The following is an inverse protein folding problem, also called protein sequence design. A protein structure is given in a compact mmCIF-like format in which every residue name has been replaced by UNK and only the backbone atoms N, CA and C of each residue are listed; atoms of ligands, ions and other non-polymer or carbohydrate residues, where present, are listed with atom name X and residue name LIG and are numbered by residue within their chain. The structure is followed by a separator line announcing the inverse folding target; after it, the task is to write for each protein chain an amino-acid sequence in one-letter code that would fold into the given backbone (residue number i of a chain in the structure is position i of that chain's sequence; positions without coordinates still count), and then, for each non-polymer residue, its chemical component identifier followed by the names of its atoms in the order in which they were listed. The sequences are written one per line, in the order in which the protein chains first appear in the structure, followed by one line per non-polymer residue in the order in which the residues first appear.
data_IF_502728093425
#
_entry.id   IF_502728093425
#
_cell.length_a   1.000
_cell.length_b   1.000
_cell.length_c   1.000
_cell.angle_alpha   90.00
_cell.angle_beta   90.00
_cell.angle_gamma   90.00
#
_symmetry.space_group_name_H-M   'P 1'
#
loop_
_entity.id
_entity.type
_entity.pdbx_description
1 polymer ?
#
# COMPACT_ATOMS: atom_id res chain seq x y z
N UNK A 1 -0.84 3.21 -8.05
CA UNK A 1 -1.55 3.30 -7.62
C UNK A 1 -2.70 2.73 -8.80
N UNK A 2 -2.38 3.26 -10.25
CA UNK A 2 -3.50 2.65 -11.61
C UNK A 2 -3.94 1.00 -11.38
N UNK A 3 -3.08 0.45 -11.05
CA UNK A 3 -3.30 -0.94 -11.15
C UNK A 3 -4.53 -1.62 -10.48
N UNK A 4 -3.69 -0.83 -9.27
CA UNK A 4 -4.56 -1.00 -7.81
C UNK A 4 -6.22 -0.59 -8.28
N UNK A 5 -6.04 0.74 -8.48
CA UNK A 5 -7.40 1.28 -9.09
C UNK A 5 -8.03 0.24 -10.18
N UNK A 6 -7.70 -0.16 -11.29
CA UNK A 6 -8.13 -0.91 -12.25
C UNK A 6 -8.74 -2.23 -11.58
N UNK A 7 -7.96 -2.60 -10.94
CA UNK A 7 -8.65 -4.01 -10.49
C UNK A 7 -9.59 -3.80 -9.47
N UNK A 8 -9.54 -3.20 -8.39
CA UNK A 8 -10.59 -2.58 -7.97
C UNK A 8 -11.81 -1.93 -8.62
N UNK A 9 -11.89 -1.58 -9.68
CA UNK A 9 -13.05 -1.47 -10.48
C UNK A 9 -13.63 -2.46 -11.02
N UNK A 10 -12.69 -3.60 -11.46
CA UNK A 10 -12.94 -5.10 -12.16
C UNK A 10 -13.63 -5.44 -11.04
N UNK A 11 -13.16 -5.39 -9.41
CA UNK A 11 -14.06 -6.54 -8.51
C UNK A 11 -14.85 -5.52 -7.85
N UNK A 12 -15.19 -4.43 -8.31
CA UNK A 12 -16.04 -3.15 -7.69
C UNK A 12 -16.11 -2.74 -6.19
N UNK A 13 -14.45 -3.20 -5.89
CA UNK A 13 -14.36 -2.56 -4.64
C UNK A 13 -14.09 -1.06 -4.44
N UNK A 14 -14.55 -0.44 -3.93
CA UNK A 14 -14.70 0.76 -4.03
C UNK A 14 -13.49 1.51 -2.82
N UNK A 15 -13.08 0.64 -2.07
CA UNK A 15 -12.53 0.70 -1.02
C UNK A 15 -10.53 0.96 -1.52
N UNK A 16 -10.38 -0.11 -2.42
CA UNK A 16 -9.70 -0.04 -3.65
C UNK A 16 -8.98 0.91 -4.48
N UNK A 17 -9.94 1.78 -4.85
CA UNK A 17 -10.81 2.77 -6.12
C UNK A 17 -10.20 3.79 -4.67
N UNK A 18 -10.72 3.99 -3.85
CA UNK A 18 -10.55 4.79 -2.75
C UNK A 18 -9.05 5.30 -2.34
N UNK A 19 -8.39 4.01 -1.90
CA UNK A 19 -6.99 4.12 -1.77
C UNK A 19 -6.02 4.51 -2.72
N UNK A 20 -6.59 4.01 -4.03
CA UNK A 20 -5.20 4.20 -5.11
C UNK A 20 -5.46 5.54 -4.66
N UNK A 21 -6.70 6.36 -5.28
CA UNK A 21 -6.89 7.95 -5.19
C UNK A 21 -6.06 8.63 -4.06
N UNK A 22 -5.92 8.25 -2.71
CA UNK A 22 -5.25 8.67 -1.52
C UNK A 22 -3.50 8.72 -2.06
N UNK A 23 -2.95 7.74 -2.71
CA UNK A 23 -1.53 7.46 -3.02
C UNK A 23 -1.60 9.06 -4.52
N UNK A 24 -2.16 10.13 -4.72
CA UNK A 24 -2.38 11.06 -5.45
C UNK A 24 -2.19 12.28 -4.80
N UNK A 25 -2.64 12.41 -3.69
CA UNK A 25 -2.44 13.29 -2.30
C UNK A 25 -1.69 13.76 -2.63
N UNK A 26 -1.34 14.91 -2.88
CA UNK A 26 -0.02 15.77 -2.27
C UNK A 26 -0.31 16.97 -1.49
N UNK A 27 0.07 17.12 0.13
CA UNK A 27 -0.15 17.47 0.99
C UNK A 27 0.26 19.37 1.21
N UNK A 28 1.72 19.14 0.50
CA UNK A 28 2.57 19.64 0.78
C UNK A 28 2.00 20.87 -0.41
N UNK A 29 1.06 20.55 -1.17
CA UNK A 29 0.97 21.50 -2.63
C UNK A 29 -0.64 21.54 -2.20
N UNK A 30 -1.46 20.53 -1.25
CA UNK A 30 -2.53 21.20 -1.21
C UNK A 30 -3.50 20.44 -2.44
N UNK A 31 -3.13 19.43 -3.42
CA UNK A 31 -3.47 18.56 -4.53
C UNK A 31 -3.99 17.16 -4.48
N UNK A 32 -4.24 17.23 -5.56
CA UNK A 32 -4.37 15.84 -5.94
C UNK A 32 -3.41 15.70 -7.15
N UNK A 33 -2.30 14.96 -7.31
CA UNK A 33 -1.50 14.77 -8.72
C UNK A 33 -2.49 14.15 -9.78
N UNK A 34 -2.46 14.86 -11.04
CA UNK A 34 -2.74 13.74 -12.26
C UNK A 34 -1.74 12.79 -12.27
N UNK A 35 -2.92 11.29 -12.38
CA UNK A 35 -1.89 10.86 -13.11
C UNK A 35 -1.34 10.92 -14.35
N UNK A 36 0.01 10.22 -14.76
CA UNK A 36 0.74 11.30 -15.33
C UNK A 36 1.49 9.45 -16.18
N UNK A 37 0.94 8.99 -17.54
CA UNK A 37 1.51 7.96 -18.29
C UNK A 37 3.23 8.46 -17.60
N UNK A 38 3.87 7.22 -17.23
CA UNK A 38 5.32 7.59 -17.01
C UNK A 38 5.98 6.59 -18.32
N UNK A 39 6.69 7.67 -19.13
CA UNK A 39 6.95 7.39 -20.01
C UNK A 39 8.50 6.49 -20.40
N UNK A 40 8.93 5.79 -18.99
CA UNK A 40 9.67 4.95 -19.18
C UNK A 40 9.87 3.86 -18.35
N UNK A 41 8.54 3.28 -18.15
CA UNK A 41 8.87 1.99 -17.28
C UNK A 41 7.98 0.25 -18.49
N UNK A 42 8.99 0.25 -18.63
CA UNK A 42 8.76 -1.36 -19.62
C UNK A 42 8.07 -2.16 -19.16
N UNK A 43 7.42 -2.15 -18.02
CA UNK A 43 6.27 -3.24 -17.27
C UNK A 43 5.44 -2.53 -17.30
N UNK A 44 4.78 -1.02 -17.74
CA UNK A 44 3.08 -0.61 -17.58
C UNK A 44 2.27 -1.27 -19.06
N UNK A 45 1.40 -2.62 -18.52
CA UNK A 45 0.67 -3.19 -19.31
C UNK A 45 -0.12 -2.33 -19.89
N UNK A 46 -0.13 -2.00 -20.92
CA UNK A 46 -1.17 -1.42 -21.75
C UNK A 46 -2.72 -1.26 -21.43
N UNK A 47 -3.40 -2.21 -20.58
CA UNK A 47 -4.19 -2.33 -20.19
C UNK A 47 -4.56 -1.50 -18.42
N UNK A 48 -3.43 -0.53 -17.94
CA UNK A 48 -3.69 0.14 -17.22
C UNK A 48 -3.97 1.37 -17.56
N UNK A 49 -3.36 1.91 -19.05
CA UNK A 49 -3.40 3.74 -19.17
C UNK A 49 -4.85 3.53 -19.84
N UNK A 50 -5.58 2.64 -20.00
CA UNK A 50 -6.93 3.12 -20.53
C UNK A 50 -7.93 3.48 -19.23
N UNK A 51 -7.68 3.30 -17.98
CA UNK A 51 -8.19 3.80 -16.70
C UNK A 51 -7.49 4.95 -16.56
N UNK A 52 -6.39 5.62 -16.61
CA UNK A 52 -6.13 6.79 -16.25
C UNK A 52 -6.72 7.84 -17.05
N UNK A 53 -7.54 8.39 -17.95
CA UNK A 53 -9.16 9.15 -17.91
C UNK A 53 -9.41 9.05 -16.45
N UNK A 54 -10.19 7.71 -16.53
CA UNK A 54 -10.97 7.66 -15.46
C UNK A 54 -10.70 8.26 -13.96
N UNK A 55 -9.39 7.82 -13.78
CA UNK A 55 -8.62 8.72 -12.20
C UNK A 55 -8.24 10.30 -12.30
N UNK A 56 -7.76 10.53 -13.67
CA UNK A 56 -7.61 12.13 -13.91
C UNK A 56 -9.15 12.76 -13.58
N UNK A 57 -9.78 12.26 -14.03
CA UNK A 57 -11.50 12.68 -14.08
C UNK A 57 -11.77 12.91 -12.37
N UNK A 58 -11.52 11.91 -11.23
CA UNK A 58 -11.22 11.64 -9.86
C UNK A 58 -10.48 12.58 -9.16
N UNK A 59 -9.73 12.87 -9.61
CA UNK A 59 -8.79 13.71 -8.92
C UNK A 59 -8.82 14.84 -9.65
N UNK A 60 -9.41 15.52 -10.97
CA UNK A 60 -9.85 16.76 -11.02
C UNK A 60 -10.70 17.23 -10.27
N UNK A 61 -11.99 16.07 -9.82
CA UNK A 61 -13.40 16.48 -9.34
C UNK A 61 -12.71 16.93 -7.46
N UNK A 62 -11.47 16.05 -7.29
CA UNK A 62 -11.21 16.23 -5.96
C UNK A 62 -10.61 18.02 -6.12
N UNK A 63 -9.74 18.29 -6.99
CA UNK A 63 -9.38 19.53 -6.81
C UNK A 63 -9.98 20.47 -7.17
N UNK A 64 -11.55 20.50 -7.78
CA UNK A 64 -12.24 21.35 -7.75
C UNK A 64 -12.85 21.56 -6.24
N UNK A 65 -13.15 20.49 -5.50
CA UNK A 65 -13.36 20.92 -4.29
C UNK A 65 -12.65 21.83 -3.10
N UNK A 66 -11.29 21.40 -3.81
CA UNK A 66 -10.43 21.82 -3.04
C UNK A 66 -10.06 23.63 -3.41
N UNK A 67 -9.97 24.04 -4.49
CA UNK A 67 -10.01 24.98 -4.98
C UNK A 67 -11.19 26.11 -4.73
N UNK A 68 -12.43 25.64 -5.01
CA UNK A 68 -13.76 26.15 -4.03
C UNK A 68 -13.59 26.47 -2.83
N UNK A 69 -12.64 25.71 -1.93
CA UNK A 69 -11.99 26.61 -0.92
C UNK A 69 -11.19 27.71 -0.73
N UNK A 70 -11.14 28.36 0.67
CA UNK A 70 -10.51 29.57 0.96
C UNK A 70 -8.98 28.79 1.16
N UNK A 71 -7.65 29.55 0.46
CA UNK A 71 -6.94 28.98 0.78
C UNK A 71 -6.11 28.27 2.01
N UNK A 72 -6.16 29.26 3.33
CA UNK A 72 -5.77 28.67 4.66
C UNK A 72 -7.00 27.47 5.18
N UNK A 73 -7.98 27.15 4.32
CA UNK A 73 -9.24 26.05 5.28
C UNK A 73 -8.71 24.97 3.90
N UNK A 74 -7.78 24.87 3.24
CA UNK A 74 -7.34 23.66 1.64
C UNK A 74 -6.54 22.67 2.83
N UNK A 75 -5.78 22.87 3.24
CA UNK A 75 -5.21 21.68 4.56
C UNK A 75 -6.43 20.68 5.45
N UNK A 76 -7.77 21.68 5.67
CA UNK A 76 -8.64 20.79 6.64
C UNK A 76 -9.39 20.30 5.52
N UNK A 77 -10.01 20.98 4.25
CA UNK A 77 -10.50 20.15 3.58
C UNK A 77 -9.96 18.89 3.05
N UNK A 78 -8.43 18.93 2.32
CA UNK A 78 -7.94 17.99 2.10
C UNK A 78 -7.96 16.40 2.95
N UNK A 79 -7.63 17.19 4.21
CA UNK A 79 -7.88 16.01 5.72
C UNK A 79 -9.03 15.22 5.67
N UNK A 80 -10.01 16.41 5.29
CA UNK A 80 -11.56 15.48 4.96
C UNK A 80 -12.22 15.07 4.12
N UNK A 81 -11.60 15.04 2.97
CA UNK A 81 -11.89 14.42 1.64
C UNK A 81 -10.42 13.09 2.04
N UNK A 82 -9.54 13.14 2.33
CA UNK A 82 -8.60 11.66 2.98
C UNK A 82 -9.28 10.97 3.72
N UNK A 83 -9.94 11.25 5.11
CA UNK A 83 -10.56 10.71 6.08
C UNK A 83 -11.94 9.93 5.39
N UNK A 84 -12.90 10.96 4.50
CA UNK A 84 -13.83 10.54 3.20
C UNK A 84 -13.35 8.92 2.72
N UNK A 85 -12.05 9.37 1.77
CA UNK A 85 -11.54 8.34 1.30
C UNK A 85 -11.02 7.18 1.94
N UNK A 86 -10.90 6.81 3.12
CA UNK A 86 -10.11 5.90 3.83
C UNK A 86 -11.48 5.57 4.44
N UNK A 87 -13.06 6.10 5.01
CA UNK A 87 -13.86 5.38 6.18
C UNK A 87 -14.26 4.17 5.82
N UNK A 88 -14.05 3.32 4.62
CA UNK A 88 -14.80 2.34 4.27
C UNK A 88 -13.59 1.19 4.33
N UNK A 89 -12.29 1.58 4.95
CA UNK A 89 -11.18 0.35 4.91
C UNK A 89 -11.55 -0.43 6.09
N UNK A 90 -10.99 -1.49 5.87
CA UNK A 90 -11.45 -2.67 7.03
C UNK A 90 -10.62 -2.44 8.32
N UNK A 91 -11.01 -2.50 9.29
CA UNK A 91 -10.14 -2.56 10.42
C UNK A 91 -9.45 -3.53 11.05
N UNK A 92 -9.81 -4.67 10.38
CA UNK A 92 -9.10 -5.96 10.16
C UNK A 92 -9.22 -6.49 8.92
N UNK A 93 -8.59 -7.44 8.52
CA UNK A 93 -8.28 -8.23 7.24
C UNK A 93 -7.47 -9.52 7.41
N UNK A 94 -8.23 -10.50 7.20
CA UNK A 94 -7.14 -11.88 7.32
C UNK A 94 -7.64 -12.59 5.71
N UNK A 95 -6.47 -12.78 5.21
CA UNK A 95 -6.47 -13.43 3.67
C UNK A 95 -5.89 -15.10 4.41
N UNK A 96 -6.58 -15.97 4.42
CA UNK A 96 -6.45 -17.20 4.29
C UNK A 96 -5.94 -18.00 4.29
N UNK A 97 -5.46 -17.99 2.27
CA UNK A 97 -5.10 -18.68 1.60
C UNK A 97 -3.05 -18.34 1.83
N UNK A 98 -2.86 -17.12 1.67
CA UNK A 98 -2.02 -16.51 2.77
C UNK A 98 -1.44 -16.65 4.08
N UNK A 99 -2.40 -16.24 4.67
CA UNK A 99 -2.34 -16.28 6.14
C UNK A 99 -1.89 -14.97 6.75
N UNK A 100 -2.21 -14.62 6.11
CA UNK A 100 -1.65 -12.75 6.00
C UNK A 100 -2.74 -12.20 6.91
N UNK A 101 -2.71 -11.42 8.20
CA UNK A 101 -3.68 -10.67 8.58
C UNK A 101 -3.29 -8.93 8.83
N UNK A 102 -3.98 -8.42 8.39
CA UNK A 102 -4.03 -6.48 8.60
C UNK A 102 -4.76 -6.06 9.67
N UNK A 103 -4.32 -5.63 10.99
CA UNK A 103 -5.12 -4.86 11.80
C UNK A 103 -4.79 -3.23 12.13
N UNK A 104 -5.46 -2.29 11.87
CA UNK A 104 -6.14 -0.95 12.53
C UNK A 104 -6.59 -1.05 13.42
N UNK A 105 -6.61 0.43 13.54
CA UNK A 105 -7.73 1.38 14.74
C UNK A 105 -7.69 2.54 14.25
N UNK A 106 -8.63 3.46 15.34
CA UNK A 106 -8.70 5.05 14.58
C UNK A 106 -7.62 5.96 15.50
N UNK A 107 -7.33 4.61 16.76
CA UNK A 107 -6.16 6.13 16.87
C UNK A 107 -4.24 5.89 16.14
N UNK A 108 -4.92 5.67 14.88
CA UNK A 108 -3.54 5.30 14.24
C UNK A 108 -2.47 3.96 14.15
N UNK A 109 -2.46 3.10 14.67
CA UNK A 109 -2.34 1.60 14.82
C UNK A 109 -2.52 1.08 13.57
N UNK A 110 -1.74 0.27 13.29
CA UNK A 110 -1.67 -0.43 12.20
C UNK A 110 -0.47 -2.09 12.52
N UNK A 111 -1.33 -3.47 12.20
CA UNK A 111 -0.41 -4.12 12.52
C UNK A 111 -0.64 -4.92 11.26
N UNK A 112 0.30 -5.37 10.01
CA UNK A 112 0.45 -6.39 9.36
C UNK A 112 1.02 -7.61 9.96
N UNK A 113 0.96 -8.59 10.01
CA UNK A 113 1.80 -10.27 10.31
C UNK A 113 1.88 -11.00 9.21
N UNK A 114 2.59 -11.98 8.91
CA UNK A 114 2.82 -13.10 7.85
C UNK A 114 2.46 -14.43 8.73
N UNK A 115 1.65 -15.39 8.58
CA UNK A 115 1.65 -16.73 8.93
C UNK A 115 1.97 -17.46 7.58
N UNK A 116 1.23 -18.86 7.66
CA UNK A 116 2.06 -19.36 6.54
C UNK A 116 2.80 -20.69 6.76
N UNK A 117 3.40 -21.09 5.81
CA UNK A 117 4.90 -22.31 5.51
C UNK A 117 5.73 -21.74 4.67
N UNK A 118 7.42 -22.33 4.44
CA UNK A 118 7.93 -21.64 3.91
C UNK A 118 8.48 -22.43 3.22
N UNK A 119 7.70 -23.25 2.23
CA UNK A 119 7.59 -24.10 0.69
C UNK A 119 6.72 -23.16 -0.34
N UNK A 120 6.42 -21.99 0.05
CA UNK A 120 5.89 -21.24 -0.93
C UNK A 120 6.96 -20.76 -2.00
N UNK A 121 6.75 -20.66 -2.98
CA UNK A 121 7.73 -20.07 -4.01
C UNK A 121 8.30 -18.53 -4.42
N UNK A 122 9.46 -18.53 -4.38
CA UNK A 122 9.89 -17.03 -4.61
C UNK A 122 10.08 -16.41 -2.42
N UNK A 123 9.74 -17.15 -1.83
CA UNK A 123 9.55 -17.11 -0.30
C UNK A 123 11.20 -17.20 0.15
N UNK A 124 10.63 -16.17 1.38
CA UNK A 124 11.51 -15.65 2.37
C UNK A 124 11.58 -16.65 3.95
N UNK A 125 12.26 -17.08 4.62
CA UNK A 125 11.88 -17.69 5.68
C UNK A 125 11.42 -16.81 6.74
N UNK A 126 10.40 -16.55 6.85
CA UNK A 126 9.90 -14.97 7.33
C UNK A 126 8.35 -15.13 7.95
N UNK A 127 7.90 -16.24 8.45
CA UNK A 127 6.71 -16.82 8.90
C UNK A 127 7.12 -16.22 10.30
N UNK A 128 5.70 -15.37 10.72
CA UNK A 128 5.20 -14.79 12.48
C UNK A 128 6.55 -13.71 12.08
N UNK A 129 6.86 -13.26 10.95
CA UNK A 129 7.09 -11.49 10.94
C UNK A 129 5.93 -10.33 10.98
N UNK A 130 6.37 -9.38 11.91
CA UNK A 130 5.12 -8.56 11.48
C UNK A 130 5.86 -7.00 11.35
N UNK A 131 5.02 -6.50 10.78
CA UNK A 131 5.00 -4.67 11.13
C UNK A 131 4.06 -4.27 11.65
N UNK A 132 4.77 -3.18 12.91
CA UNK A 132 3.87 -2.20 13.58
C UNK A 132 3.68 -0.80 13.27
N UNK A 133 3.17 0.09 12.61
CA UNK A 133 3.57 1.02 12.91
C UNK A 133 2.29 1.75 13.71
N UNK A 134 2.63 2.82 14.90
CA UNK A 134 1.73 3.98 15.45
C UNK A 134 2.12 5.42 14.77
N UNK A 135 0.57 6.09 14.34
CA UNK A 135 0.42 7.44 13.66
C UNK A 135 0.94 7.36 12.47
N UNK A 136 1.69 6.66 12.14
CA UNK A 136 2.69 6.11 10.69
C UNK A 136 3.72 6.17 11.23
N UNK A 137 4.51 5.85 12.16
CA UNK A 137 5.87 5.98 12.56
C UNK A 137 6.00 4.37 12.35
N UNK A 138 7.00 3.56 11.99
CA UNK A 138 7.38 2.32 12.40
C UNK A 138 8.00 1.90 13.35
N UNK A 139 7.50 1.02 14.14
CA UNK A 139 7.87 0.80 15.40
C UNK A 139 8.30 -0.77 15.37
N UNK A 140 8.02 -1.75 14.73
CA UNK A 140 8.64 -2.84 14.20
C UNK A 140 8.65 -2.90 12.60
N UNK A 141 9.46 -3.56 12.10
CA UNK A 141 9.94 -3.51 10.76
C UNK A 141 10.41 -4.51 10.48
N UNK A 142 9.89 -5.32 8.99
CA UNK A 142 10.95 -6.35 8.41
C UNK A 142 12.06 -6.03 8.28
N UNK A 143 12.97 -7.01 8.21
CA UNK A 143 14.68 -6.53 8.06
C UNK A 143 14.65 -6.38 6.68
N UNK A 144 13.95 -7.08 5.88
CA UNK A 144 13.90 -6.93 4.04
C UNK A 144 14.79 -8.23 3.54
N UNK A 145 14.68 -7.92 2.35
CA UNK A 145 15.62 -8.97 2.00
C UNK A 145 17.17 -9.03 2.02
N UNK A 146 17.95 -10.00 2.02
CA UNK A 146 19.48 -9.53 2.59
C UNK A 146 19.67 -10.19 0.86
N UNK A 147 21.02 -9.47 0.56
CA UNK A 147 22.27 -10.02 -0.46
C UNK A 147 21.74 -11.60 -0.70
N UNK A 148 21.63 -11.81 -1.96
CA UNK A 148 21.67 -13.16 -2.40
C UNK A 148 22.91 -13.60 -2.96
N UNK A 149 23.25 -14.76 -2.45
CA UNK A 149 24.61 -15.57 -2.38
C UNK A 149 24.05 -17.21 -3.12
N UNK A 150 25.64 -17.59 -3.93
CA UNK A 150 25.36 -19.46 -3.87
C UNK A 150 24.69 -19.98 -2.35
N UNK A 151 25.26 -19.27 -1.28
CA UNK A 151 24.55 -20.20 0.05
C UNK A 151 23.20 -20.36 0.50
N UNK A 152 22.91 -18.78 0.15
CA UNK A 152 21.05 -18.05 -0.50
C UNK A 152 20.52 -19.58 -0.46
N UNK A 153 20.80 -20.35 -1.58
CA UNK A 153 20.11 -21.71 -2.18
C UNK A 153 20.29 -22.87 -1.96
N UNK A 154 21.66 -22.80 -1.09
CA UNK A 154 22.02 -23.96 -0.41
C UNK A 154 20.58 -24.13 0.98
N UNK A 155 19.51 -25.49 0.38
CA UNK A 155 18.77 -25.77 1.54
C UNK A 155 19.76 -25.86 3.24
N UNK A 156 20.60 -26.31 3.39
CA UNK A 156 21.45 -26.24 4.77
C UNK A 156 22.12 -25.15 5.30
N UNK A 157 22.13 -23.94 4.27
CA UNK A 157 22.72 -22.69 4.84
C UNK A 157 21.73 -21.93 4.82
N UNK A 158 20.44 -22.02 3.92
CA UNK A 158 19.51 -20.83 4.36
C UNK A 158 19.03 -20.51 5.47
N UNK A 159 18.67 -21.51 6.26
CA UNK A 159 18.25 -21.37 7.66
C UNK A 159 19.26 -20.59 8.49
N UNK A 160 20.50 -21.12 8.20
CA UNK A 160 21.80 -20.44 9.03
C UNK A 160 21.44 -18.97 8.56
N UNK A 161 21.60 -18.67 8.07
CA UNK A 161 21.87 -17.45 7.08
C UNK A 161 20.44 -16.44 7.96
N UNK A 162 19.21 -16.88 7.54
CA UNK A 162 18.00 -16.27 7.65
C UNK A 162 17.78 -16.51 9.38
N UNK A 163 17.67 -17.29 9.91
CA UNK A 163 17.42 -17.94 11.30
C UNK A 163 18.61 -16.49 12.09
N UNK A 164 19.80 -16.42 11.97
CA UNK A 164 20.39 -15.52 12.60
C UNK A 164 20.14 -13.89 12.31
N UNK A 165 19.13 -13.63 11.81
CA UNK A 165 18.73 -12.77 11.52
C UNK A 165 17.95 -12.14 12.79
N UNK A 166 16.77 -12.98 13.57
CA UNK A 166 15.32 -13.35 14.05
C UNK A 166 16.07 -14.00 15.34
N UNK A 167 17.64 -13.23 15.76
CA UNK A 167 17.79 -12.85 16.98
C UNK A 167 17.76 -11.57 17.64
N UNK A 168 16.84 -11.47 18.51
CA UNK A 168 16.51 -10.55 19.42
C UNK A 168 17.35 -10.58 20.88
#
# INVERSE_FOLDING_TARGET
PEMVWAYGKAVRSKEMMNYALCRYADKSKGIFRSPHPVANEGYRSMNSARFIPDIARQTDSLNRILSAAPEKDRPAVMDRILGDLRKDVPMSTWYDETEMCFLRNSSGWFLGAKGGHNDESHNHNDIGTCILSIRNIPVLVDAGVGTYTKATFDNKERYKIWAMRCEW
#
